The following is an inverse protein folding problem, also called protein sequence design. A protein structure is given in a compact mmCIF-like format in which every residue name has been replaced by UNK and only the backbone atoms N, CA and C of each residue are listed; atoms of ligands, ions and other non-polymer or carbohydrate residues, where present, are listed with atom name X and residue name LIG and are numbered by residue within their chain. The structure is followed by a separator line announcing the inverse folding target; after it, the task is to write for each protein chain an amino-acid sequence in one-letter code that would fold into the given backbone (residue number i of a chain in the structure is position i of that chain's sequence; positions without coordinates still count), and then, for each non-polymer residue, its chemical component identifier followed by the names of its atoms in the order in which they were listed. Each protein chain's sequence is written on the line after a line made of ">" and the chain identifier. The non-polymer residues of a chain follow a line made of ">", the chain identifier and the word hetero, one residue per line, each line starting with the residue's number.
data_IF_952547360663
#
_entry.id   IF_952547360663
#
_cell.length_a   1.000
_cell.length_b   1.000
_cell.length_c   1.000
_cell.angle_alpha   90.00
_cell.angle_beta   90.00
_cell.angle_gamma   90.00
#
_symmetry.space_group_name_H-M   'P 1'
#
loop_
_entity.id
_entity.type
_entity.pdbx_description
1 polymer ?
#
# COMPACT_ATOMS: atom_id res chain seq x y z
N UNK A 1 -15.33 7.30 -14.85
CA UNK A 1 -14.33 7.07 -13.80
C UNK A 1 -13.16 8.45 -14.28
N UNK A 2 -12.55 8.45 -15.24
CA UNK A 2 -11.81 9.25 -15.75
C UNK A 2 -11.95 10.77 -15.38
N UNK A 3 -12.83 10.48 -15.69
CA UNK A 3 -13.65 12.19 -15.14
C UNK A 3 -13.86 12.87 -14.47
N UNK A 4 -14.48 11.80 -13.11
CA UNK A 4 -14.23 12.04 -11.74
C UNK A 4 -12.83 12.53 -11.46
N UNK A 5 -11.88 11.16 -11.56
CA UNK A 5 -10.56 11.63 -11.08
C UNK A 5 -9.71 12.74 -11.40
N UNK A 6 -9.96 13.41 -12.93
CA UNK A 6 -9.32 14.69 -13.28
C UNK A 6 -10.54 15.46 -12.54
N UNK A 7 -11.58 15.57 -11.77
CA UNK A 7 -12.44 16.81 -11.25
C UNK A 7 -11.76 16.70 -10.20
N UNK A 8 -11.55 15.40 -9.35
CA UNK A 8 -10.86 15.81 -7.76
C UNK A 8 -9.46 15.96 -7.47
N UNK A 9 -8.67 15.69 -9.18
CA UNK A 9 -7.75 15.99 -9.10
C UNK A 9 -7.08 17.72 -8.89
N UNK A 10 -8.26 18.25 -9.62
CA UNK A 10 -8.01 19.72 -9.68
C UNK A 10 -9.17 20.07 -8.53
N UNK A 11 -9.97 19.71 -8.06
CA UNK A 11 -10.10 20.27 -6.86
C UNK A 11 -9.13 20.05 -5.97
N UNK A 12 -8.36 18.88 -5.42
CA UNK A 12 -7.57 18.86 -4.72
C UNK A 12 -6.37 19.66 -5.07
N UNK A 13 -5.86 20.25 -6.16
CA UNK A 13 -5.21 20.93 -6.69
C UNK A 13 -5.15 22.43 -5.72
N UNK A 14 -6.90 22.91 -5.86
CA UNK A 14 -7.37 23.89 -5.69
C UNK A 14 -7.20 24.23 -3.68
N UNK A 15 -7.14 23.21 -2.94
CA UNK A 15 -7.00 23.03 -1.79
C UNK A 15 -5.79 23.22 -1.25
N UNK A 16 -4.92 21.99 -2.27
CA UNK A 16 -3.20 22.59 -1.74
C UNK A 16 -2.82 24.19 -2.10
N UNK A 17 -3.47 24.63 -3.09
CA UNK A 17 -3.09 26.47 -3.69
C UNK A 17 -3.38 27.16 -2.55
N UNK A 18 -4.74 26.87 -1.82
CA UNK A 18 -5.49 27.70 -0.83
C UNK A 18 -4.80 27.62 0.75
N UNK A 19 -4.69 26.74 0.85
CA UNK A 19 -4.24 26.13 2.10
C UNK A 19 -2.96 26.87 2.41
N UNK A 20 -3.11 28.03 3.64
CA UNK A 20 -1.69 28.80 4.64
C UNK A 20 -1.57 27.81 5.49
N UNK A 21 -0.34 27.64 5.64
CA UNK A 21 0.47 27.17 6.65
C UNK A 21 -0.67 28.24 8.31
N UNK A 22 -0.09 27.37 9.31
CA UNK A 22 -0.45 28.19 10.62
C UNK A 22 1.07 29.00 10.93
N UNK A 23 0.95 30.82 10.80
CA UNK A 23 2.11 31.20 11.17
C UNK A 23 1.81 32.13 12.32
N UNK A 24 2.74 31.91 13.26
CA UNK A 24 3.25 32.67 14.52
C UNK A 24 3.03 34.32 14.01
N UNK A 25 1.75 34.57 14.49
CA UNK A 25 1.60 36.21 14.25
C UNK A 25 0.83 36.87 15.51
N UNK A 26 1.58 38.10 15.60
CA UNK A 26 1.02 39.25 16.41
C UNK A 26 2.17 39.17 17.65
N UNK A 27 1.58 39.82 18.89
CA UNK A 27 2.43 39.77 19.77
C UNK A 27 2.88 38.81 20.67
N UNK A 28 2.31 38.18 20.56
CA UNK A 28 2.71 36.61 21.28
C UNK A 28 4.17 36.07 20.68
N UNK A 29 4.04 36.09 19.24
CA UNK A 29 4.87 35.92 18.37
C UNK A 29 6.37 37.00 18.34
N UNK A 30 6.08 38.17 18.39
CA UNK A 30 6.86 38.99 18.27
C UNK A 30 7.76 39.19 19.42
N UNK A 31 6.84 38.94 20.75
CA UNK A 31 7.54 38.75 21.95
C UNK A 31 8.27 37.81 22.42
N UNK A 32 8.16 36.12 21.71
CA UNK A 32 8.85 35.24 21.32
C UNK A 32 10.49 35.64 20.62
N UNK A 33 10.38 36.09 19.12
CA UNK A 33 11.01 36.58 18.88
C UNK A 33 12.21 37.55 19.55
N UNK A 34 11.77 38.45 20.38
CA UNK A 34 12.27 39.35 21.17
C UNK A 34 13.30 38.59 21.69
N UNK A 35 12.63 37.98 23.05
CA UNK A 35 13.14 37.48 24.11
C UNK A 35 13.96 36.04 23.94
N UNK A 36 13.84 34.69 22.84
CA UNK A 36 13.96 33.47 22.67
C UNK A 36 15.22 33.33 21.56
N UNK A 37 14.99 34.98 20.69
CA UNK A 37 16.12 34.60 19.50
C UNK A 37 15.63 33.64 18.22
N UNK A 38 15.71 34.28 17.07
CA UNK A 38 15.78 33.72 15.69
C UNK A 38 15.34 32.62 15.81
N UNK A 39 16.37 31.62 15.73
CA UNK A 39 16.56 30.28 16.15
C UNK A 39 15.37 29.25 17.35
N UNK A 40 14.94 29.57 18.19
CA UNK A 40 13.76 29.39 19.11
C UNK A 40 12.95 29.48 18.58
N UNK A 41 12.21 31.01 17.81
CA UNK A 41 11.22 31.00 17.31
C UNK A 41 10.91 29.83 16.36
N UNK A 42 12.34 29.91 15.08
CA UNK A 42 11.66 29.24 13.99
C UNK A 42 11.63 27.93 14.31
N UNK A 43 11.98 27.49 15.31
CA UNK A 43 11.69 26.16 16.11
C UNK A 43 10.37 26.25 16.78
N UNK A 44 9.79 26.87 17.39
CA UNK A 44 8.62 26.88 17.94
C UNK A 44 7.58 27.05 16.67
N UNK A 45 7.55 28.20 15.65
CA UNK A 45 7.06 28.56 14.26
C UNK A 45 6.78 26.67 13.81
N UNK A 46 8.02 26.11 13.45
CA UNK A 46 7.90 24.35 13.10
C UNK A 46 7.20 23.51 13.82
N UNK A 47 6.99 23.70 15.41
CA UNK A 47 6.35 22.72 15.74
C UNK A 47 4.48 23.15 15.80
N UNK A 48 4.27 25.20 15.65
CA UNK A 48 3.16 25.12 15.78
C UNK A 48 2.29 24.46 14.43
N UNK A 49 3.41 25.02 13.20
CA UNK A 49 2.68 24.28 11.88
C UNK A 49 2.62 22.97 12.00
N UNK A 50 3.85 22.30 12.49
CA UNK A 50 3.36 20.58 12.92
C UNK A 50 1.98 19.83 13.54
N UNK A 51 2.01 20.70 14.65
CA UNK A 51 0.55 20.57 15.64
C UNK A 51 -0.72 20.77 14.92
N UNK A 52 -0.83 22.26 14.11
CA UNK A 52 -1.89 22.92 12.94
C UNK A 52 -2.04 21.63 12.07
N UNK A 53 -0.72 21.01 11.35
CA UNK A 53 -0.87 19.94 10.67
C UNK A 53 -1.18 19.07 11.28
N UNK A 54 -1.09 18.40 12.21
CA UNK A 54 -1.66 17.06 13.02
C UNK A 54 -3.42 17.11 13.29
N UNK A 55 -4.01 18.47 13.94
CA UNK A 55 -4.37 18.82 14.76
C UNK A 55 -6.00 19.03 13.87
N UNK A 56 -5.72 19.80 12.67
CA UNK A 56 -6.43 19.96 11.50
C UNK A 56 -7.21 19.40 10.57
N UNK A 57 -8.28 19.28 10.27
CA UNK A 57 -9.60 18.64 9.07
C UNK A 57 -8.92 18.93 8.05
N UNK A 58 -8.48 19.67 7.83
CA UNK A 58 -8.82 20.55 5.93
C UNK A 58 -8.31 19.56 5.39
N UNK A 59 -7.37 18.80 5.19
CA UNK A 59 -7.41 17.93 4.27
C UNK A 59 -8.00 16.56 4.35
N UNK A 60 -8.68 16.30 5.55
CA UNK A 60 -9.44 15.37 5.34
C UNK A 60 -10.89 15.10 5.29
N UNK A 61 -11.41 16.81 5.38
CA UNK A 61 -12.31 17.02 5.06
C UNK A 61 -12.36 17.15 3.41
N UNK A 62 -11.19 17.55 2.65
CA UNK A 62 -11.36 17.49 1.58
C UNK A 62 -11.38 15.93 0.82
N UNK A 63 -10.55 15.29 1.21
CA UNK A 63 -10.57 13.79 1.26
C UNK A 63 -11.54 12.87 1.40
N UNK A 64 -12.42 13.03 2.37
CA UNK A 64 -14.16 13.24 1.90
C UNK A 64 -14.89 13.20 0.74
N UNK A 65 -14.58 14.44 0.44
CA UNK A 65 -15.86 15.14 -0.66
C UNK A 65 -14.69 14.42 -1.72
N UNK A 66 -13.70 14.18 -1.85
CA UNK A 66 -13.43 13.32 -2.80
C UNK A 66 -14.05 11.84 -3.07
N UNK A 67 -14.22 11.21 -1.50
CA UNK A 67 -14.60 10.15 -1.55
C UNK A 67 -16.03 9.96 -1.89
N UNK A 68 -16.86 11.12 -1.46
CA UNK A 68 -18.54 11.36 -2.11
C UNK A 68 -18.20 11.19 -3.38
N UNK A 69 -17.56 11.94 -3.91
CA UNK A 69 -17.66 12.02 -6.02
C UNK A 69 -17.17 10.30 -6.17
N UNK A 70 -16.36 10.40 -5.59
CA UNK A 70 -15.87 8.73 -6.39
C UNK A 70 -17.02 7.41 -6.19
N UNK A 71 -17.86 8.21 -4.71
CA UNK A 71 -19.09 7.17 -4.73
C UNK A 71 -20.22 6.94 -5.50
N UNK A 72 -20.20 8.30 -6.24
CA UNK A 72 -21.15 8.15 -7.19
C UNK A 72 -21.22 7.18 -8.23
N UNK A 73 -19.84 7.20 -8.52
CA UNK A 73 -19.86 6.19 -9.77
C UNK A 73 -20.09 4.59 -10.13
N UNK A 74 -21.49 4.14 -10.76
CA UNK A 74 -21.29 2.71 -10.07
C UNK A 74 -20.13 1.70 -10.59
N UNK A 75 -20.41 0.51 -9.49
CA UNK A 75 -19.03 -0.37 -9.84
C UNK A 75 -19.79 -1.73 -9.96
N UNK A 76 -19.82 -2.22 -11.26
CA UNK A 76 -19.93 -3.75 -11.52
C UNK A 76 -18.71 -4.74 -10.80
N UNK A 77 -18.68 -5.49 -9.34
CA UNK A 77 -17.96 -6.14 -8.17
C UNK A 77 -18.05 -7.47 -8.86
N UNK A 78 -19.19 -8.31 -9.25
CA UNK A 78 -19.17 -9.06 -9.78
C UNK A 78 -18.28 -10.03 -10.98
N UNK A 79 -17.64 -9.69 -11.10
CA UNK A 79 -16.30 -10.02 -12.25
C UNK A 79 -14.97 -10.65 -12.11
N UNK A 80 -14.72 -11.62 -12.37
CA UNK A 80 -13.84 -12.49 -12.25
C UNK A 80 -12.11 -11.42 -12.35
N UNK A 81 -11.83 -10.73 -12.24
CA UNK A 81 -10.66 -10.02 -12.43
C UNK A 81 -9.81 -10.20 -11.63
N UNK A 82 -8.31 -10.35 -12.14
CA UNK A 82 -7.46 -10.96 -11.76
C UNK A 82 -6.63 -9.73 -10.68
N UNK A 83 -6.35 -9.83 -9.56
CA UNK A 83 -5.75 -8.86 -8.85
C UNK A 83 -4.41 -8.59 -9.05
N UNK A 84 -3.46 -7.31 -9.14
CA UNK A 84 -2.39 -7.61 -9.84
C UNK A 84 -1.25 -6.69 -8.72
N UNK A 85 -0.68 -6.97 -7.60
CA UNK A 85 0.42 -6.35 -7.01
C UNK A 85 1.25 -5.78 -7.69
N UNK A 86 1.34 -4.00 -7.76
CA UNK A 86 2.49 -3.55 -7.99
C UNK A 86 3.68 -3.09 -7.36
N UNK A 87 4.97 -3.86 -7.22
CA UNK A 87 6.28 -3.51 -6.70
C UNK A 87 7.43 -3.15 -7.60
N UNK A 88 8.43 -3.04 -6.88
CA UNK A 88 9.94 -2.49 -7.40
C UNK A 88 10.14 -1.36 -7.15
N UNK A 89 10.99 -0.37 -7.99
CA UNK A 89 11.44 0.55 -7.58
C UNK A 89 10.23 1.53 -7.21
N UNK A 90 10.54 2.56 -6.16
CA UNK A 90 9.54 3.62 -5.39
C UNK A 90 8.97 4.38 -6.62
N UNK A 91 9.83 5.14 -7.66
CA UNK A 91 9.22 5.66 -8.54
C UNK A 91 8.25 4.87 -9.62
N UNK A 92 8.76 3.80 -10.42
CA UNK A 92 8.60 3.11 -11.14
C UNK A 92 7.16 2.39 -10.49
N UNK A 93 6.80 1.98 -9.13
CA UNK A 93 5.66 1.89 -8.79
C UNK A 93 4.76 2.52 -8.11
N UNK A 94 5.10 3.28 -8.28
CA UNK A 94 3.92 4.85 -7.68
C UNK A 94 3.14 5.99 -8.64
N UNK A 95 4.12 5.71 -9.84
CA UNK A 95 3.70 6.73 -10.95
C UNK A 95 3.67 6.43 -12.21
N UNK A 96 2.58 6.84 -13.08
CA UNK A 96 2.27 6.47 -14.14
C UNK A 96 2.55 7.14 -14.94
N UNK A 97 3.63 6.75 -16.59
CA UNK A 97 3.86 7.09 -17.34
C UNK A 97 4.69 6.60 -18.08
N UNK A 98 5.58 6.64 -19.05
CA UNK A 98 6.42 6.34 -20.00
C UNK A 98 7.75 5.75 -19.78
N UNK A 99 7.98 6.59 -18.36
CA UNK A 99 8.79 5.67 -16.83
C UNK A 99 8.67 4.10 -16.57
N UNK A 100 6.96 3.91 -16.54
CA UNK A 100 6.78 2.49 -16.20
C UNK A 100 6.07 1.43 -17.54
N UNK A 101 6.41 2.28 -18.64
CA UNK A 101 5.25 1.98 -19.85
C UNK A 101 3.86 1.85 -19.43
N UNK A 102 3.27 2.92 -18.71
CA UNK A 102 2.17 3.03 -18.68
C UNK A 102 1.48 1.86 -18.03
N UNK A 103 1.99 0.90 -17.52
CA UNK A 103 1.70 -0.50 -17.18
C UNK A 103 0.12 -0.44 -15.92
N UNK A 104 -0.24 0.83 -15.24
CA UNK A 104 -1.15 0.57 -14.65
C UNK A 104 -2.77 1.00 -15.81
N UNK A 105 -2.64 1.79 -16.41
CA UNK A 105 -3.48 1.80 -17.27
C UNK A 105 -3.71 0.52 -18.26
N UNK A 106 -2.63 0.10 -19.06
CA UNK A 106 -2.68 -1.75 -19.90
C UNK A 106 -2.92 -2.38 -18.96
N UNK A 107 -2.86 -2.58 -17.55
CA UNK A 107 -3.28 -3.64 -16.59
C UNK A 107 -4.61 -3.48 -16.49
N UNK A 108 -5.17 -2.28 -16.20
CA UNK A 108 -6.52 -1.87 -15.87
C UNK A 108 -7.47 -2.02 -17.44
N UNK A 109 -6.58 -1.74 -18.26
CA UNK A 109 -7.55 -1.91 -20.04
C UNK A 109 -7.49 -3.65 -20.49
N UNK A 110 -6.81 -4.47 -20.02
CA UNK A 110 -6.28 -5.41 -19.81
C UNK A 110 -7.49 -6.53 -19.01
N UNK A 111 -8.26 -5.88 -18.07
CA UNK A 111 -9.27 -5.82 -17.09
C UNK A 111 -8.88 -6.80 -15.76
N UNK A 112 -7.68 -6.08 -15.42
CA UNK A 112 -6.68 -6.76 -13.88
C UNK A 112 -7.78 -5.26 -12.81
N UNK A 113 -7.48 -5.92 -11.68
CA UNK A 113 -7.61 -4.92 -10.78
C UNK A 113 -5.85 -5.08 -10.21
N UNK A 114 -5.75 -3.24 -9.89
CA UNK A 114 -4.02 -2.45 -9.72
C UNK A 114 -3.93 -2.56 -8.46
N UNK A 115 -3.24 -3.37 -7.72
CA UNK A 115 -2.68 -2.84 -6.30
C UNK A 115 -1.78 -1.74 -6.36
N UNK A 116 -1.72 -0.56 -6.70
CA UNK A 116 -0.48 0.21 -6.52
C UNK A 116 0.26 0.54 -4.92
N UNK A 117 1.44 0.55 -4.73
CA UNK A 117 2.26 0.88 -3.28
C UNK A 117 1.97 2.28 -2.79
N UNK A 118 1.30 2.87 -1.65
CA UNK A 118 1.64 4.06 -1.75
C UNK A 118 3.04 4.85 -1.45
N UNK A 119 3.37 6.10 -1.45
CA UNK A 119 4.53 6.34 -1.33
C UNK A 119 4.87 6.30 0.50
N UNK A 120 4.15 5.98 0.73
CA UNK A 120 3.65 6.06 2.44
C UNK A 120 4.12 4.94 3.02
N UNK A 121 4.45 3.74 2.25
CA UNK A 121 5.01 2.96 2.77
C UNK A 121 6.29 2.71 2.67
N UNK A 122 6.85 3.63 1.53
CA UNK A 122 8.09 3.68 2.02
C UNK A 122 9.00 4.54 2.55
N UNK A 123 8.01 6.05 2.97
CA UNK A 123 8.70 6.70 4.55
C UNK A 123 8.54 5.25 5.22
N UNK A 124 7.67 4.75 5.72
CA UNK A 124 7.67 3.71 6.80
C UNK A 124 8.87 2.72 6.60
N UNK A 125 9.31 2.24 5.50
CA UNK A 125 10.59 1.67 5.25
C UNK A 125 11.68 2.72 5.75
N UNK A 126 11.90 3.57 5.32
CA UNK A 126 12.79 4.62 5.84
C UNK A 126 13.25 5.03 7.51
N UNK A 127 11.60 5.27 7.79
CA UNK A 127 12.10 5.10 9.30
C UNK A 127 12.37 3.85 9.63
N UNK A 128 12.02 2.43 9.20
CA UNK A 128 12.85 1.55 9.93
C UNK A 128 14.40 1.36 9.64
N UNK A 129 14.46 1.51 8.38
CA UNK A 129 15.58 1.45 8.28
C UNK A 129 16.51 2.54 9.46
N UNK A 130 16.38 3.36 9.68
CA UNK A 130 16.76 4.09 10.50
C UNK A 130 16.63 3.92 12.11
N UNK A 131 15.98 3.54 12.76
CA UNK A 131 15.60 2.35 13.85
C UNK A 131 16.58 1.32 13.83
N UNK A 132 16.34 0.04 12.54
CA UNK A 132 17.27 -0.56 12.69
C UNK A 132 18.59 -0.43 12.69
N UNK A 133 19.48 0.41 11.97
CA UNK A 133 20.63 1.49 11.81
C UNK A 133 20.81 1.96 13.07
N UNK A 134 20.39 2.28 13.57
CA UNK A 134 20.55 2.47 15.27
C UNK A 134 20.53 0.99 15.86
N UNK A 135 20.19 0.73 16.30
CA UNK A 135 20.44 -1.19 16.86
C UNK A 135 21.52 -1.49 16.39
N UNK A 136 21.80 -1.92 15.25
CA UNK A 136 23.17 -2.19 14.25
C UNK A 136 24.17 -2.11 15.27
N UNK A 137 24.13 -0.54 14.95
CA UNK A 137 25.58 0.05 15.30
C UNK A 137 25.45 0.87 16.91
N UNK A 138 24.79 -0.19 17.74
CA UNK A 138 24.83 0.06 18.95
C UNK A 138 26.32 0.40 19.85
N UNK A 139 27.01 -0.93 19.18
CA UNK A 139 28.10 -0.80 19.62
C UNK A 139 29.54 -0.59 18.80
N UNK A 140 29.17 0.14 17.51
CA UNK A 140 30.04 1.13 16.58
C UNK A 140 30.23 2.29 16.64
N UNK A 141 31.26 2.85 17.63
CA UNK A 141 31.56 4.20 17.80
C UNK A 141 32.14 4.87 16.75
N UNK A 142 31.00 5.56 15.61
CA UNK A 142 31.36 6.38 14.85
C UNK A 142 32.67 7.30 14.49
N UNK A 143 32.31 7.85 15.75
CA UNK A 143 33.03 9.07 15.86
C UNK A 143 33.93 9.51 17.13
N UNK A 144 35.10 8.60 17.32
CA UNK A 144 35.43 8.99 18.99
C UNK A 144 36.47 7.86 19.07
N UNK A 145 37.39 7.58 20.42
CA UNK A 145 38.07 6.88 20.74
C UNK A 145 36.87 5.80 21.38
N UNK A 146 36.80 4.63 21.44
CA UNK A 146 36.28 3.53 21.87
C UNK A 146 36.10 3.32 23.58
N UNK A 147 34.83 4.01 24.09
CA UNK A 147 33.96 4.10 24.74
C UNK A 147 35.00 2.79 25.97
N UNK A 148 35.66 3.14 27.00
CA UNK A 148 36.51 1.96 27.76
C UNK A 148 35.40 1.24 28.85
N UNK A 149 35.09 0.27 29.36
CA UNK A 149 34.67 -0.90 30.35
C UNK A 149 34.21 0.41 31.11
N UNK A 150 35.16 0.68 31.92
CA UNK A 150 35.24 1.67 33.00
C UNK A 150 34.49 2.99 33.09
N UNK A 151 34.31 3.65 31.78
CA UNK A 151 33.86 4.90 31.53
C UNK A 151 32.56 5.14 31.66
N UNK A 152 31.65 4.64 33.17
CA UNK A 152 30.34 4.51 33.11
C UNK A 152 29.28 5.34 33.22
N UNK A 153 29.81 6.66 33.18
CA UNK A 153 29.14 8.07 33.06
C UNK A 153 29.06 8.38 31.65
N UNK A 154 30.18 7.92 30.57
CA UNK A 154 30.16 8.45 29.15
C UNK A 154 29.68 7.26 28.99
N UNK A 155 28.93 5.75 28.98
CA UNK A 155 28.61 4.81 28.52
C UNK A 155 27.60 5.12 28.76
N UNK A 156 26.50 5.59 30.12
CA UNK A 156 25.21 5.91 30.31
C UNK A 156 24.44 7.24 29.94
N UNK A 157 25.07 7.95 29.33
CA UNK A 157 24.78 9.13 28.76
C UNK A 157 24.52 9.04 26.90
N UNK A 158 25.71 7.98 26.98
CA UNK A 158 25.20 7.11 25.18
C UNK A 158 23.90 6.87 24.85
N UNK A 159 24.24 5.84 25.92
CA UNK A 159 23.02 4.90 25.88
C UNK A 159 21.45 5.48 26.33
N UNK A 160 21.64 6.82 27.14
CA UNK A 160 20.36 7.55 27.39
C UNK A 160 19.66 8.36 26.23
N UNK A 161 21.59 8.89 25.06
CA UNK A 161 21.17 9.61 23.99
C UNK A 161 20.20 8.64 22.95
N UNK A 162 20.68 6.98 22.70
CA UNK A 162 20.54 6.31 22.07
C UNK A 162 19.05 5.72 22.26
N UNK A 163 18.38 5.38 23.83
CA UNK A 163 17.15 5.23 23.97
C UNK A 163 15.97 6.54 23.36
N UNK A 164 16.68 7.85 23.87
CA UNK A 164 15.93 9.43 23.42
C UNK A 164 15.87 8.86 21.69
N UNK A 165 16.71 8.56 21.08
CA UNK A 165 17.03 8.70 19.40
C UNK A 165 15.56 7.51 19.04
N UNK A 166 16.15 6.41 19.62
CA UNK A 166 14.94 5.29 18.83
C UNK A 166 13.17 5.65 19.82
N UNK A 167 13.61 6.24 20.88
CA UNK A 167 11.99 6.57 21.19
C UNK A 167 11.80 7.83 19.95
N UNK A 168 12.52 8.72 19.81
CA UNK A 168 11.55 9.61 18.97
C UNK A 168 11.45 9.00 17.64
N UNK A 169 12.35 8.54 17.02
CA UNK A 169 12.12 7.71 16.03
C UNK A 169 10.68 6.68 16.09
N UNK A 170 10.52 6.03 17.11
CA UNK A 170 9.03 5.27 17.64
C UNK A 170 7.87 6.08 17.18
N UNK A 171 8.03 7.65 17.87
CA UNK A 171 7.19 7.73 17.95
C UNK A 171 6.77 8.64 16.64
N UNK A 172 7.78 9.36 15.89
CA UNK A 172 7.50 9.77 14.24
C UNK A 172 6.98 8.49 13.58
N UNK A 173 7.03 6.95 14.00
CA UNK A 173 6.23 6.16 13.19
C UNK A 173 4.70 5.88 13.49
N UNK A 174 4.94 6.25 14.91
CA UNK A 174 3.36 6.28 15.25
C UNK A 174 2.60 7.36 15.06
N UNK A 175 2.68 8.53 15.06
CA UNK A 175 2.49 9.40 14.09
C UNK A 175 1.68 9.36 12.90
N UNK A 176 3.26 9.22 12.03
CA UNK A 176 2.66 8.64 10.99
C UNK A 176 2.04 8.00 10.36
N UNK A 177 2.26 6.67 10.77
CA UNK A 177 1.22 5.25 10.43
C UNK A 177 -0.34 6.30 10.98
N UNK A 178 -0.59 6.74 12.26
CA UNK A 178 -1.76 7.56 12.40
C UNK A 178 -2.41 8.76 11.16
N UNK A 179 -1.69 9.26 11.11
CA UNK A 179 -1.94 10.66 10.37
C UNK A 179 -2.34 9.52 9.03
N UNK A 180 -1.56 8.84 8.27
CA UNK A 180 -2.07 7.80 7.10
C UNK A 180 -2.78 7.58 6.87
N UNK A 181 -3.00 6.41 7.98
CA UNK A 181 -4.93 5.74 8.11
C UNK A 181 -5.92 6.65 8.33
N UNK A 182 -5.85 7.60 8.69
CA UNK A 182 -6.65 8.92 9.01
C UNK A 182 -7.05 9.49 7.57
N UNK A 183 -6.47 9.55 6.62
CA UNK A 183 -6.27 10.06 5.21
C UNK A 183 -7.11 8.71 4.47
N UNK A 184 -6.42 7.15 4.74
CA UNK A 184 -6.89 6.56 3.85
C UNK A 184 -8.33 5.66 4.44
N UNK A 185 -9.03 5.95 5.86
CA UNK A 185 -10.32 6.19 6.21
C UNK A 185 -10.87 7.36 5.79
N UNK A 186 -10.47 8.91 6.23
CA UNK A 186 -11.35 9.89 5.11
C UNK A 186 -11.67 9.36 3.52
N UNK A 187 -10.87 9.05 2.75
CA UNK A 187 -11.01 8.54 0.84
C UNK A 187 -12.02 7.37 1.53
N UNK A 188 -12.13 6.65 2.45
CA UNK A 188 -13.25 5.32 2.46
C UNK A 188 -12.73 3.98 2.03
N UNK A 189 -11.37 3.80 2.55
CA UNK A 189 -10.32 2.90 2.59
C UNK A 189 -10.10 2.42 1.41
N UNK A 190 -10.03 2.91 0.45
CA UNK A 190 -9.77 2.90 -0.88
C UNK A 190 -8.16 2.89 -1.54
N UNK A 191 -7.60 3.29 -0.79
CA UNK A 191 -6.27 3.63 -0.35
C UNK A 191 -5.52 2.22 0.04
N UNK A 192 -4.19 1.76 -0.08
CA UNK A 192 -3.76 0.36 0.32
C UNK A 192 -2.95 1.29 1.67
N UNK A 193 -3.19 0.19 2.86
CA UNK A 193 -2.54 0.19 4.22
C UNK A 193 -1.25 0.41 4.12
N UNK A 194 -0.73 0.96 5.22
CA UNK A 194 0.99 0.61 5.40
C UNK A 194 1.24 -0.81 5.62
N UNK A 195 2.15 -1.47 4.95
CA UNK A 195 2.55 -2.76 5.49
C UNK A 195 3.50 -2.76 6.82
N UNK A 196 3.95 -3.94 7.51
CA UNK A 196 4.24 -4.34 8.98
C UNK A 196 5.74 -4.13 7.95
N UNK A 197 6.78 -3.22 8.20
CA UNK A 197 8.06 -3.60 7.97
C UNK A 197 8.91 -4.88 8.59
N UNK A 198 8.58 -4.98 10.06
CA UNK A 198 9.31 -5.75 10.54
C UNK A 198 8.76 -7.25 10.25
N UNK A 199 7.18 -7.84 9.65
CA UNK A 199 6.98 -8.94 8.87
C UNK A 199 7.35 -8.92 7.89
N UNK A 200 7.78 -8.13 6.70
CA UNK A 200 8.23 -7.88 5.54
C UNK A 200 9.76 -7.94 5.78
N UNK A 201 10.46 -7.88 6.62
CA UNK A 201 11.82 -8.42 6.91
C UNK A 201 12.01 -9.63 7.45
N UNK A 202 11.43 -10.46 8.39
CA UNK A 202 11.04 -11.74 8.32
C UNK A 202 10.74 -12.84 7.02
N UNK A 203 9.68 -12.12 6.14
CA UNK A 203 9.72 -13.10 4.93
C UNK A 203 10.93 -12.84 4.14
N UNK A 204 11.61 -11.54 3.88
CA UNK A 204 12.58 -11.52 3.17
C UNK A 204 14.01 -12.42 3.23
N UNK A 205 14.37 -12.13 4.80
CA UNK A 205 15.37 -12.28 5.58
C UNK A 205 16.03 -13.55 4.67
N UNK A 206 15.49 -14.82 4.68
CA UNK A 206 15.71 -16.18 4.22
C UNK A 206 16.04 -16.20 3.01
N UNK A 207 15.98 -15.15 1.92
CA UNK A 207 15.91 -15.07 1.02
C UNK A 207 16.80 -14.03 -0.02
N UNK A 208 16.85 -12.81 0.83
CA UNK A 208 17.38 -11.54 0.81
C UNK A 208 18.15 -10.84 2.14
N UNK A 209 19.31 -10.64 2.09
CA UNK A 209 19.48 -10.47 3.95
C UNK A 209 19.35 -9.19 3.18
N UNK A 210 18.57 -8.94 4.62
CA UNK A 210 18.10 -7.43 4.65
C UNK A 210 18.71 -6.12 4.85
N UNK A 211 20.39 -6.28 4.98
CA UNK A 211 20.84 -5.63 5.11
C UNK A 211 22.21 -5.38 4.24
N UNK A 212 21.81 -6.32 2.92
CA UNK A 212 21.61 -5.96 1.70
C UNK A 212 21.11 -4.29 1.14
N UNK A 213 21.56 -3.50 1.26
CA UNK A 213 21.35 -1.87 1.40
C UNK A 213 21.66 -1.58 -0.11
N UNK A 214 20.52 -0.46 -0.50
CA UNK A 214 21.26 0.18 -1.67
C UNK A 214 19.72 0.12 -2.16
N UNK A 215 18.37 0.13 -2.15
CA UNK A 215 17.15 0.04 -2.48
C UNK A 215 16.22 -0.93 -2.03
N UNK A 216 14.89 -1.40 -2.74
CA UNK A 216 14.12 -2.02 -2.35
C UNK A 216 14.11 -3.30 -2.62
N UNK A 217 15.12 -4.08 -2.88
CA UNK A 217 15.52 -5.21 -2.92
C UNK A 217 14.88 -6.14 -2.22
N UNK A 218 15.11 -6.23 -1.14
CA UNK A 218 14.42 -7.33 -0.06
C UNK A 218 12.95 -7.15 0.21
N UNK A 219 12.07 -5.72 -0.05
CA UNK A 219 11.07 -5.61 0.30
C UNK A 219 10.35 -6.07 -0.87
N UNK A 220 11.02 -6.14 -2.08
CA UNK A 220 10.43 -6.81 -3.63
C UNK A 220 10.50 -7.99 -3.37
N UNK A 221 11.50 -8.97 -2.54
CA UNK A 221 11.30 -10.40 -2.50
C UNK A 221 10.06 -10.23 -1.50
N UNK A 222 10.00 -9.67 -0.38
CA UNK A 222 9.12 -9.76 0.99
C UNK A 222 7.51 -9.63 0.40
N UNK A 223 7.93 -8.63 -0.46
CA UNK A 223 6.12 -8.21 -1.03
C UNK A 223 5.20 -9.47 -2.11
N UNK A 224 6.26 -9.76 -2.58
CA UNK A 224 5.99 -10.96 -3.65
C UNK A 224 5.86 -12.25 -2.76
N UNK A 225 6.44 -12.57 -1.42
CA UNK A 225 5.78 -13.96 -0.75
C UNK A 225 4.61 -13.16 0.00
N UNK A 226 4.92 -12.29 0.61
CA UNK A 226 3.55 -11.74 1.86
C UNK A 226 1.98 -11.61 0.74
N UNK A 227 2.18 -10.97 -0.63
CA UNK A 227 0.56 -11.49 -1.25
C UNK A 227 0.04 -11.93 -1.57
N UNK A 228 1.10 -13.17 -2.20
CA UNK A 228 1.18 -14.04 -2.41
C UNK A 228 0.55 -15.40 -1.34
N UNK A 229 1.51 -15.25 -0.91
CA UNK A 229 0.92 -16.27 0.21
C UNK A 229 -0.09 -15.97 1.22
N UNK A 230 -0.81 -14.44 1.56
CA UNK A 230 -1.73 -14.45 2.09
C UNK A 230 -2.85 -14.00 1.70
N UNK A 231 -2.60 -14.50 0.00
CA UNK A 231 -4.12 -14.47 -0.67
C UNK A 231 -4.13 -12.57 -1.03
N UNK A 232 -3.71 -11.94 -1.02
CA UNK A 232 -4.13 -10.77 -1.25
C UNK A 232 -3.61 -10.01 -2.86
N UNK A 233 -2.84 -11.09 -3.39
CA UNK A 233 -2.90 -10.76 -4.89
C UNK A 233 -2.45 -12.04 -5.77
N UNK A 234 -3.26 -12.35 -6.97
CA UNK A 234 -2.85 -13.32 -8.23
C UNK A 234 -1.80 -13.40 -8.77
N UNK A 235 -1.06 -12.07 -8.61
CA UNK A 235 0.02 -12.09 -9.38
C UNK A 235 0.56 -10.38 -8.84
N UNK A 236 2.32 -10.98 -8.75
CA UNK A 236 3.14 -9.69 -8.47
C UNK A 236 3.67 -9.22 -9.47
N UNK A 237 3.40 -7.95 -10.07
CA UNK A 237 4.49 -7.50 -11.09
C UNK A 237 5.39 -6.24 -10.22
N UNK A 238 6.83 -6.95 -10.54
CA UNK A 238 7.60 -5.57 -10.57
C UNK A 238 8.36 -4.90 -11.62
N UNK A 239 8.39 -3.51 -11.39
CA UNK A 239 8.66 -2.78 -12.71
C UNK A 239 9.80 -2.29 -11.99
N UNK A 240 10.61 -1.67 -12.37
CA UNK A 240 12.20 -1.14 -12.20
C UNK A 240 12.88 -0.91 -13.54
N UNK A 241 13.79 0.61 -13.07
CA UNK A 241 14.40 1.18 -14.15
C UNK A 241 15.80 1.05 -14.10
N UNK A 242 16.26 1.25 -15.33
CA UNK A 242 17.44 1.41 -15.35
C UNK A 242 18.58 0.59 -14.85
N UNK A 243 18.50 -0.76 -15.01
CA UNK A 243 19.26 -2.18 -14.19
C UNK A 243 19.46 -2.02 -12.84
N UNK A 244 18.24 -0.91 -12.07
CA UNK A 244 18.82 -0.90 -10.55
C UNK A 244 19.30 -2.07 -10.00
N UNK A 245 20.91 -2.29 -9.85
CA UNK A 245 21.34 -3.29 -8.92
C UNK A 245 20.55 -3.73 -8.15
N UNK A 246 20.07 -3.09 -7.14
CA UNK A 246 19.46 -4.16 -5.89
C UNK A 246 18.60 -4.63 -6.52
N UNK A 247 17.63 -4.65 -7.27
CA UNK A 247 16.54 -5.40 -8.09
C UNK A 247 16.77 -6.08 -8.80
N UNK A 248 17.64 -5.96 -9.45
CA UNK A 248 18.30 -6.99 -10.38
C UNK A 248 18.79 -8.11 -9.69
N UNK A 249 19.46 -7.99 -8.33
CA UNK A 249 20.22 -8.88 -7.30
C UNK A 249 18.78 -9.47 -6.94
N UNK A 250 18.01 -8.74 -6.54
CA UNK A 250 16.36 -9.20 -6.33
C UNK A 250 15.68 -10.33 -6.98
N UNK A 251 15.61 -10.48 -8.43
CA UNK A 251 15.35 -11.10 -9.42
C UNK A 251 15.79 -12.18 -9.34
N UNK A 252 17.43 -12.01 -9.09
CA UNK A 252 18.20 -13.64 -9.07
C UNK A 252 17.11 -14.07 -7.60
N UNK A 253 17.69 -13.89 -6.97
CA UNK A 253 16.41 -14.32 -5.27
C UNK A 253 15.63 -15.10 -5.62
N UNK A 254 14.17 -14.39 -6.31
CA UNK A 254 13.52 -14.59 -6.35
C UNK A 254 13.05 -16.13 -6.94
N UNK A 255 14.13 -16.77 -8.14
CA UNK A 255 14.32 -18.11 -8.35
C UNK A 255 13.51 -18.90 -7.29
N UNK A 256 14.45 -18.57 -6.52
CA UNK A 256 14.62 -19.55 -5.27
C UNK A 256 13.10 -19.56 -4.63
N UNK A 257 12.43 -18.29 -4.63
CA UNK A 257 11.26 -17.81 -3.69
C UNK A 257 10.19 -18.93 -4.62
N UNK A 258 10.00 -18.76 -6.11
CA UNK A 258 9.22 -19.07 -6.81
C UNK A 258 9.30 -20.94 -6.42
N UNK A 259 10.47 -21.33 -6.25
CA UNK A 259 10.53 -22.62 -6.40
C UNK A 259 9.94 -23.05 -5.14
N UNK A 260 10.35 -22.70 -3.98
CA UNK A 260 9.37 -22.80 -2.70
C UNK A 260 8.07 -22.26 -2.79
N UNK A 261 7.47 -20.96 -3.41
CA UNK A 261 5.75 -20.88 -3.49
C UNK A 261 5.31 -21.04 -5.01
N UNK A 262 5.05 -22.52 -5.31
CA UNK A 262 4.98 -22.50 -6.92
C UNK A 262 3.64 -22.26 -7.79
N UNK A 263 2.85 -21.74 -6.73
CA UNK A 263 1.58 -20.77 -6.80
C UNK A 263 1.87 -19.88 -7.08
N UNK A 264 2.64 -19.28 -6.90
CA UNK A 264 2.98 -17.56 -7.14
C UNK A 264 3.32 -17.36 -8.93
N UNK A 265 2.53 -16.45 -9.10
CA UNK A 265 2.63 -15.69 -10.58
C UNK A 265 3.55 -14.46 -10.17
N UNK A 266 5.13 -14.20 -9.85
CA UNK A 266 5.99 -13.10 -10.17
C UNK A 266 6.57 -12.79 -11.32
N UNK A 267 6.65 -11.98 -12.05
CA UNK A 267 6.91 -11.08 -13.55
C UNK A 267 7.90 -9.68 -12.85
N UNK A 268 9.66 -10.07 -13.20
CA UNK A 268 10.38 -8.58 -13.35
C UNK A 268 10.13 -7.89 -14.64
N UNK A 269 10.05 -6.68 -14.82
CA UNK A 269 10.03 -5.84 -16.19
C UNK A 269 10.93 -4.86 -15.94
N UNK A 270 11.80 -4.45 -16.91
CA UNK A 270 12.78 -3.43 -16.71
C UNK A 270 12.28 -2.35 -17.86
N UNK A 271 11.81 -1.41 -16.98
CA UNK A 271 11.36 -0.87 -17.77
C UNK A 271 12.26 0.45 -18.73
N UNK A 272 13.71 0.03 -19.01
CA UNK A 272 14.58 1.23 -19.94
C UNK A 272 15.25 0.04 -20.84
N UNK A 273 15.49 -1.21 -20.30
CA UNK A 273 16.31 -2.11 -20.69
C UNK A 273 15.07 -3.02 -21.98
N UNK A 274 13.99 -2.96 -21.63
CA UNK A 274 13.33 -4.42 -22.64
C UNK A 274 12.51 -3.88 -23.93
N UNK A 275 12.10 -2.26 -23.70
CA UNK A 275 11.07 -2.02 -24.72
C UNK A 275 9.64 -2.11 -24.44
N UNK A 276 9.25 -1.19 -24.78
CA UNK A 276 7.29 -1.26 -24.03
C UNK A 276 6.89 -2.60 -24.63
N UNK A 277 6.73 -2.97 -26.01
CA UNK A 277 6.51 -4.10 -27.07
C UNK A 277 6.58 -5.23 -26.08
N UNK A 278 7.76 -5.00 -25.82
CA UNK A 278 8.59 -6.35 -25.46
C UNK A 278 7.80 -6.77 -23.28
N UNK A 279 7.73 -5.90 -22.92
CA UNK A 279 6.98 -5.56 -22.00
C UNK A 279 5.94 -5.77 -21.74
N UNK A 280 5.12 -5.24 -22.35
CA UNK A 280 3.60 -4.94 -22.17
C UNK A 280 2.85 -7.21 -23.09
N UNK A 281 4.10 -7.65 -23.82
CA UNK A 281 3.55 -9.16 -24.26
C UNK A 281 3.72 -9.83 -23.31
N UNK A 282 5.02 -9.79 -22.50
CA UNK A 282 5.42 -10.50 -21.23
C UNK A 282 4.39 -10.24 -20.34
N UNK A 283 3.68 -8.75 -20.09
CA UNK A 283 2.90 -8.86 -18.68
C UNK A 283 1.58 -9.64 -19.15
N UNK A 284 1.20 -9.54 -20.55
CA UNK A 284 0.05 -10.24 -21.28
C UNK A 284 -0.03 -11.61 -20.79
N UNK A 285 1.40 -11.85 -21.17
CA UNK A 285 1.09 -13.67 -21.03
C UNK A 285 1.15 -13.83 -19.64
N UNK A 286 1.95 -13.37 -18.88
CA UNK A 286 1.56 -13.92 -17.19
C UNK A 286 0.05 -13.38 -16.61
N UNK A 287 -0.21 -12.14 -17.05
CA UNK A 287 -1.74 -11.68 -16.73
C UNK A 287 -3.01 -12.93 -17.12
N UNK A 288 -2.14 -13.50 -18.55
CA UNK A 288 -3.48 -14.94 -18.70
C UNK A 288 -3.40 -15.68 -17.79
N UNK A 289 -2.12 -15.87 -17.28
CA UNK A 289 -2.63 -17.42 -15.71
C UNK A 289 -3.42 -16.39 -14.34
N UNK A 290 -2.90 -15.38 -14.60
CA UNK A 290 -3.92 -14.88 -13.51
C UNK A 290 -5.18 -14.80 -13.71
N UNK A 291 -5.49 -14.03 -14.81
CA UNK A 291 -6.66 -14.01 -15.49
C UNK A 291 -7.21 -15.72 -15.33
N UNK A 292 -6.47 -17.12 -15.49
CA UNK A 292 -7.36 -18.47 -15.45
C UNK A 292 -7.42 -18.20 -13.81
N UNK A 293 -6.82 -18.13 -13.05
CA UNK A 293 -6.61 -18.49 -11.47
C UNK A 293 -7.18 -17.83 -10.75
N UNK A 294 -8.06 -16.45 -11.15
CA UNK A 294 -9.29 -15.51 -10.99
C UNK A 294 -10.33 -15.91 -11.48
N UNK A 295 -10.64 -16.49 -12.71
CA UNK A 295 -11.95 -17.49 -13.32
C UNK A 295 -12.30 -18.51 -12.34
N UNK A 296 -11.06 -19.23 -12.06
CA UNK A 296 -11.24 -20.81 -11.55
C UNK A 296 -11.74 -20.44 -10.19
N UNK A 297 -10.70 -19.33 -9.21
CA UNK A 297 -11.61 -18.65 -7.89
C UNK A 297 -12.87 -18.38 -7.87
N UNK A 298 -13.26 -17.33 -8.84
CA UNK A 298 -14.60 -17.13 -8.97
C UNK A 298 -15.88 -18.54 -8.95
N UNK A 299 -15.75 -19.21 -9.81
CA UNK A 299 -16.29 -20.52 -10.37
C UNK A 299 -16.73 -21.20 -9.01
N UNK A 300 -15.48 -21.71 -8.51
CA UNK A 300 -15.68 -22.10 -6.99
C UNK A 300 -16.16 -21.79 -6.35
N UNK A 301 -16.28 -20.76 -5.57
CA UNK A 301 -17.02 -19.95 -4.97
C UNK A 301 -18.10 -19.20 -5.35
N UNK A 302 -18.88 -19.38 -6.48
CA UNK A 302 -20.66 -19.57 -7.01
C UNK A 302 -20.82 -20.53 -6.52
N UNK A 303 -20.01 -21.72 -7.15
CA UNK A 303 -20.24 -23.54 -6.76
C UNK A 303 -20.90 -23.59 -4.89
N UNK A 304 -19.75 -23.49 -4.35
CA UNK A 304 -19.63 -23.07 -2.87
C UNK A 304 -21.17 -22.35 -2.19
N UNK A 305 -20.85 -20.93 -2.88
CA UNK A 305 -22.10 -20.28 -2.22
C UNK A 305 -23.89 -20.92 -2.42
N UNK A 306 -24.02 -21.44 -3.88
CA UNK A 306 -25.12 -22.18 -4.59
C UNK A 306 -25.93 -20.99 -5.33
N UNK A 307 -25.88 -19.81 -5.55
CA UNK A 307 -26.04 -18.91 -6.20
C UNK A 307 -25.38 -18.92 -7.40
N UNK A 308 -26.52 -18.82 -8.20
CA UNK A 308 -26.03 -18.58 -10.01
C UNK A 308 -25.56 -16.54 -10.18
N UNK A 309 -24.89 -16.69 -10.97
CA UNK A 309 -24.08 -14.92 -11.25
C UNK A 309 -25.38 -14.04 -11.34
N UNK A 310 -26.51 -15.06 -12.14
CA UNK A 310 -27.82 -13.84 -12.43
C UNK A 310 -28.17 -13.38 -11.29
N UNK A 311 -28.89 -14.33 -10.66
CA UNK A 311 -29.62 -14.62 -9.40
C UNK A 311 -28.31 -13.36 -8.43
N UNK A 312 -27.33 -13.52 -8.19
CA UNK A 312 -26.62 -12.46 -7.19
C UNK A 312 -26.49 -11.32 -7.67
N UNK A 313 -26.56 -10.91 -9.40
CA UNK A 313 -26.92 -9.65 -10.21
C UNK A 313 -27.63 -9.01 -9.82
N UNK A 314 -29.06 -9.79 -10.23
CA UNK A 314 -31.00 -9.13 -9.62
C UNK A 314 -30.20 -9.11 -8.26
N UNK A 315 -30.13 -9.91 -7.42
CA UNK A 315 -30.16 -8.95 -5.83
C UNK A 315 -29.14 -7.96 -5.86
N UNK A 316 -27.94 -7.32 -6.38
CA UNK A 316 -27.51 -6.45 -6.16
C UNK A 316 -28.37 -5.19 -7.14
N UNK A 317 -28.11 -5.41 -8.17
CA UNK A 317 -29.57 -4.54 -8.86
C UNK A 317 -30.66 -3.99 -8.40
N UNK A 318 -31.05 -4.78 -7.41
CA UNK A 318 -32.17 -4.67 -6.84
C UNK A 318 -31.88 -3.80 -5.01
N UNK A 319 -30.68 -3.74 -4.56
CA UNK A 319 -29.96 -3.41 -3.93
C UNK A 319 -29.00 -2.11 -4.25
N UNK A 320 -29.46 -0.95 -4.90
CA UNK A 320 -28.37 0.21 -5.25
C UNK A 320 -27.06 0.62 -4.22
N UNK A 321 -27.18 0.57 -2.98
CA UNK A 321 -26.35 0.98 -1.97
C UNK A 321 -25.27 -0.17 -2.36
N UNK A 322 -25.31 -1.60 -2.89
CA UNK A 322 -24.24 -2.04 -3.29
C UNK A 322 -23.22 -1.98 -4.02
N UNK A 323 -23.75 -1.42 -5.31
CA UNK A 323 -23.20 -0.65 -6.55
C UNK A 323 -22.24 0.48 -6.34
N UNK A 324 -22.39 1.31 -5.06
CA UNK A 324 -20.96 2.13 -4.31
C UNK A 324 -20.16 1.74 -4.42
N UNK A 325 -19.14 2.22 -4.74
CA UNK A 325 -17.87 2.20 -4.62
C UNK A 325 -17.67 2.01 -2.99
N UNK A 326 -17.48 2.81 -2.52
CA UNK A 326 -17.16 2.78 -0.98
C UNK A 326 -18.15 1.79 0.56
N UNK A 327 -18.93 0.89 -0.44
CA UNK A 327 -19.68 -0.12 -0.25
C UNK A 327 -18.78 -0.78 0.81
N UNK A 328 -18.82 -1.28 2.13
CA UNK A 328 -17.61 -1.73 2.75
C UNK A 328 -18.42 -3.39 2.43
N UNK A 329 -17.38 -4.45 2.64
CA UNK A 329 -18.11 -5.66 2.95
C UNK A 329 -16.82 -6.21 3.25
N UNK A 330 -16.88 -7.60 3.78
CA UNK A 330 -15.99 -8.36 4.25
C UNK A 330 -14.99 -9.25 3.68
N UNK A 331 -13.87 -9.01 3.78
CA UNK A 331 -12.59 -9.60 2.71
C UNK A 331 -11.89 -10.43 3.77
N UNK A 332 -12.23 -11.51 4.46
CA UNK A 332 -11.68 -12.06 5.35
C UNK A 332 -11.77 -13.61 5.06
N UNK A 333 -12.31 -13.97 3.97
CA UNK A 333 -12.60 -15.51 3.69
C UNK A 333 -11.19 -16.18 3.65
N UNK A 334 -10.89 -17.06 4.09
CA UNK A 334 -9.12 -17.72 3.92
C UNK A 334 -9.16 -18.07 2.30
N UNK A 335 -8.03 -17.69 1.75
CA UNK A 335 -7.26 -18.38 0.38
C UNK A 335 -8.66 -17.74 -0.50
N UNK A 336 -9.27 -16.79 -0.94
CA UNK A 336 -9.74 -16.48 -1.64
C UNK A 336 -8.52 -14.78 -1.86
N UNK A 337 -8.54 -14.52 -3.35
CA UNK A 337 -7.87 -13.53 -3.41
C UNK A 337 -8.79 -12.46 -4.14
N UNK A 338 -9.58 -12.50 -5.17
CA UNK A 338 -10.23 -11.35 -5.86
C UNK A 338 -11.62 -10.78 -5.40
N UNK A 339 -11.52 -9.49 -5.75
CA UNK A 339 -12.52 -8.58 -4.82
C UNK A 339 -14.15 -8.71 -5.28
N UNK A 340 -14.02 -9.79 -6.98
CA UNK A 340 -15.83 -10.63 -6.95
C UNK A 340 -15.97 -11.58 -6.65
N UNK A 341 -14.94 -12.27 -5.91
CA UNK A 341 -15.05 -13.67 -5.36
C UNK A 341 -15.66 -13.39 -3.69
N UNK A 342 -14.91 -12.45 -3.16
CA UNK A 342 -15.47 -12.03 -1.58
C UNK A 342 -16.56 -10.81 -1.89
N UNK A 343 -17.30 -10.65 -3.06
CA UNK A 343 -18.07 -9.76 -3.07
C UNK A 343 -19.54 -10.55 -3.35
N UNK A 344 -19.25 -11.72 -3.90
CA UNK A 344 -20.49 -12.97 -4.44
C UNK A 344 -20.82 -13.57 -2.64
N UNK A 345 -19.58 -13.55 -2.07
CA UNK A 345 -20.07 -14.33 -0.82
C UNK A 345 -20.96 -13.58 0.06
N UNK A 346 -20.20 -12.18 -0.35
CA UNK A 346 -20.86 -11.51 0.88
C UNK A 346 -22.39 -11.04 0.38
N UNK A 347 -22.83 -11.25 -0.70
CA UNK A 347 -24.18 -11.13 -1.51
C UNK A 347 -25.08 -12.27 -1.31
N UNK A 348 -24.32 -13.43 -1.36
CA UNK A 348 -24.96 -14.77 -1.48
C UNK A 348 -25.35 -14.95 0.65
N UNK A 349 -24.54 -14.54 1.66
CA UNK A 349 -24.91 -13.99 2.97
C UNK A 349 -25.89 -12.98 3.41
N UNK A 350 -25.64 -11.85 2.35
CA UNK A 350 -27.26 -11.33 2.69
C UNK A 350 -28.65 -11.69 2.09
N UNK A 351 -28.75 -12.65 0.98
CA UNK A 351 -29.38 -13.13 -0.01
C UNK A 351 -29.95 -14.22 1.00
N UNK A 352 -29.56 -14.93 1.75
CA UNK A 352 -29.70 -15.85 2.88
C UNK A 352 -30.26 -15.47 3.73
N UNK A 353 -29.62 -14.15 4.12
CA UNK A 353 -30.38 -13.38 5.59
C UNK A 353 -31.72 -12.38 5.26
N UNK A 354 -31.84 -12.87 3.88
CA UNK A 354 -33.17 -12.00 3.54
C UNK A 354 -34.15 -12.67 3.26
N UNK A 355 -34.07 -14.62 3.22
CA UNK A 355 -34.92 -15.47 2.97
C UNK A 355 -34.94 -15.67 1.76
N UNK A 356 -33.67 -15.26 0.77
CA UNK A 356 -34.20 -16.19 -0.73
C UNK A 356 -33.52 -17.10 -0.72
N UNK A 357 -33.96 -18.08 -1.10
CA UNK A 357 -33.67 -19.64 -1.85
C UNK A 357 -32.99 -19.56 -2.79
N UNK A 358 -31.96 -20.13 -3.40
CA UNK A 358 -30.86 -20.55 -4.60
C UNK A 358 -32.51 -20.63 -5.19
N UNK A 359 -32.06 -20.70 -6.60
CA UNK A 359 -32.93 -21.28 -7.79
C UNK A 359 -32.47 -23.13 -8.36
N UNK A 360 -31.00 -23.00 -7.87
CA UNK A 360 -30.53 -24.09 -8.60
C UNK A 360 -29.38 -24.82 -7.48
N UNK A 361 -30.63 -25.17 -6.44
CA UNK A 361 -29.66 -25.91 -5.79
C UNK A 361 -29.23 -27.63 -7.27
N UNK A 362 -28.23 -27.25 -7.11
CA UNK A 362 -27.57 -28.21 -7.67
C UNK A 362 -28.11 -29.64 -7.34
N UNK A 363 -28.36 -30.59 -8.10
CA UNK A 363 -28.43 -32.09 -8.41
C UNK A 363 -27.74 -32.98 -7.81
N UNK A 364 -26.79 -32.44 -6.30
CA UNK A 364 -26.23 -33.22 -5.55
C UNK A 364 -26.95 -34.28 -4.74
N UNK A 365 -28.21 -35.25 -5.43
CA UNK A 365 -28.43 -36.44 -4.65
C UNK A 365 -28.60 -37.24 -5.99
N UNK A 366 -27.58 -37.64 -6.64
CA UNK A 366 -27.89 -39.23 -6.29
C UNK A 366 -26.46 -39.96 -6.48
#
# INVERSE_FOLDING_TARGET
>A
TDAALAEITEYMYRVFKSRKPAELSGWAGDTLKERAGDAAFGTVEKIVKFLDLLSTDDLTAALRKCRDRFDEVDVDRLQPKPVVKITGEFWAQTTEGDGNFNMFRFLTSEGAEVIAEPIATWLAYLLWQTKIKSKDRRDLIENGEDIKWYEFKRRAEYEVGRLKKTAMIGVADKIYRREYKRMVDALGHIAHEIVDMEELEALAHEFYHTRSEGGEGHLEVAKNIYYSTKYYAHMVLSLKPFGCMPSTQSDGAQSAVVNRFRDMIFLPIETSGEGEINAHSRVQMALGEAKAKAKREFAEVLDRVGYGLDELRAYVDAHPEMKRPMYQFPRDTPRIVGTGAHFAIHVAKRMEADGVKPQHASNAAQ
#
